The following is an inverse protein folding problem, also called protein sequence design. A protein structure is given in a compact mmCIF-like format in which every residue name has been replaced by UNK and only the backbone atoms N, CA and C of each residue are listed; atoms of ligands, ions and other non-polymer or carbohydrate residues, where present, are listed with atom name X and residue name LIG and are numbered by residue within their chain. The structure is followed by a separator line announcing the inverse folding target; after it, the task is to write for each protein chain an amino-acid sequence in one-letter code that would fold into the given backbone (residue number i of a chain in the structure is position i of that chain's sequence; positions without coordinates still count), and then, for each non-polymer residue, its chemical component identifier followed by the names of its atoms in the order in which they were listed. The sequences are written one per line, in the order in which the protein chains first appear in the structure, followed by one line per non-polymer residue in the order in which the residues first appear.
data_IF_779193891229
#
_entry.id   IF_779193891229
#
_cell.length_a   1.000
_cell.length_b   1.000
_cell.length_c   1.000
_cell.angle_alpha   90.00
_cell.angle_beta   90.00
_cell.angle_gamma   90.00
#
_symmetry.space_group_name_H-M   'P 1'
#
loop_
_entity.id
_entity.type
_entity.pdbx_description
1 polymer ?
#
# COMPACT_ATOMS: atom_id res chain seq x y z
N UNK A 1 41.93 -4.59 -24.21
CA UNK A 1 41.13 -3.65 -23.94
C UNK A 1 39.92 -3.23 -24.90
N UNK A 2 39.16 -4.06 -25.29
CA UNK A 2 37.29 -3.77 -25.34
C UNK A 2 36.37 -4.60 -24.69
N UNK A 3 36.91 -5.91 -23.94
CA UNK A 3 35.94 -6.57 -23.58
C UNK A 3 35.36 -6.42 -22.11
N UNK A 4 36.12 -5.19 -21.19
CA UNK A 4 35.89 -4.90 -20.03
C UNK A 4 34.31 -3.76 -20.05
N UNK A 5 33.77 -3.04 -21.04
CA UNK A 5 32.80 -2.31 -21.05
C UNK A 5 31.21 -3.38 -21.13
N UNK A 6 31.03 -4.46 -21.45
CA UNK A 6 29.98 -5.47 -21.37
C UNK A 6 29.04 -5.63 -20.05
N UNK A 7 30.30 -6.32 -19.27
CA UNK A 7 30.09 -6.88 -17.58
C UNK A 7 29.13 -5.81 -16.46
N UNK A 8 29.82 -4.62 -17.05
CA UNK A 8 29.04 -3.99 -15.57
C UNK A 8 27.31 -3.10 -15.97
N UNK A 9 26.44 -3.97 -17.00
CA UNK A 9 25.23 -4.00 -16.90
C UNK A 9 24.49 -4.80 -16.02
N UNK A 10 25.00 -5.58 -15.07
CA UNK A 10 24.08 -6.66 -14.90
C UNK A 10 24.32 -6.29 -13.14
N UNK A 11 22.99 -6.48 -12.55
CA UNK A 11 22.61 -6.59 -11.12
C UNK A 11 22.36 -5.08 -10.17
N UNK A 12 21.49 -4.32 -10.72
CA UNK A 12 20.44 -3.67 -9.88
C UNK A 12 19.50 -3.95 -10.39
N UNK A 13 18.89 -5.13 -10.44
CA UNK A 13 17.44 -5.93 -10.45
C UNK A 13 17.31 -5.09 -8.86
N UNK A 14 17.15 -3.54 -8.55
CA UNK A 14 15.81 -3.66 -7.89
C UNK A 14 14.86 -4.60 -7.67
N UNK A 15 15.01 -5.40 -6.58
CA UNK A 15 14.22 -6.30 -6.24
C UNK A 15 13.20 -5.52 -5.84
N UNK A 16 12.41 -5.01 -6.42
CA UNK A 16 10.66 -4.17 -6.52
C UNK A 16 10.19 -5.46 -5.22
N UNK A 17 10.24 -5.05 -3.47
CA UNK A 17 9.72 -6.10 -2.97
C UNK A 17 8.58 -5.97 -2.66
N UNK A 18 8.04 -6.46 -3.85
CA UNK A 18 6.19 -6.91 -4.06
C UNK A 18 6.11 -7.10 -2.58
N UNK A 19 5.24 -5.89 -1.72
CA UNK A 19 4.98 -6.64 -0.33
C UNK A 19 3.72 -5.48 0.02
N UNK A 20 2.66 -6.41 0.07
CA UNK A 20 1.51 -5.78 0.29
C UNK A 20 0.76 -6.31 1.69
N UNK A 21 -0.22 -5.95 2.40
CA UNK A 21 -0.85 -6.44 2.80
C UNK A 21 -2.35 -6.10 3.01
N UNK A 22 -3.10 -7.25 3.05
CA UNK A 22 -4.86 -6.75 3.36
C UNK A 22 -5.10 -6.84 4.83
N UNK A 23 -5.80 -5.70 4.99
CA UNK A 23 -5.78 -5.01 6.40
C UNK A 23 -7.27 -5.51 6.35
N UNK A 24 -8.02 -6.38 7.12
CA UNK A 24 -9.53 -6.68 7.37
C UNK A 24 -9.83 -5.98 8.49
N UNK A 25 -9.99 -5.32 8.54
CA UNK A 25 -11.03 -4.92 10.48
C UNK A 25 -12.39 -4.75 10.45
N UNK A 26 -12.87 -5.50 11.26
CA UNK A 26 -14.33 -6.01 11.76
C UNK A 26 -14.53 -5.28 13.30
N UNK A 27 -15.43 -4.76 13.10
CA UNK A 27 -15.87 -3.84 14.42
C UNK A 27 -17.73 -3.81 13.95
N UNK A 28 -18.59 -3.94 15.16
CA UNK A 28 -19.89 -4.07 15.31
C UNK A 28 -20.40 -3.52 14.45
N UNK A 29 -20.36 -2.92 13.32
CA UNK A 29 -21.19 -2.03 12.70
C UNK A 29 -19.82 -1.38 11.65
N UNK A 30 -18.79 -1.87 11.62
CA UNK A 30 -17.58 -1.69 10.70
C UNK A 30 -16.72 -2.46 9.70
N UNK A 31 -17.30 -2.71 8.64
CA UNK A 31 -16.00 -3.69 8.18
C UNK A 31 -15.71 -3.42 6.66
N UNK A 32 -14.06 -3.17 7.35
CA UNK A 32 -13.26 -2.22 6.56
C UNK A 32 -12.19 -3.03 5.91
N UNK A 33 -12.15 -3.55 4.22
CA UNK A 33 -11.26 -3.67 3.68
C UNK A 33 -10.45 -3.28 2.90
N UNK A 34 -8.97 -2.61 3.20
CA UNK A 34 -8.05 -2.01 2.71
C UNK A 34 -6.81 -3.18 2.07
N UNK A 35 -6.07 -2.74 1.40
CA UNK A 35 -4.54 -3.53 1.39
C UNK A 35 -3.27 -2.60 0.73
N UNK A 36 -2.65 -2.07 1.44
CA UNK A 36 -1.38 -1.33 1.74
C UNK A 36 -0.16 -1.84 0.97
N UNK A 37 0.17 -1.54 -0.28
CA UNK A 37 1.49 -2.08 -0.93
C UNK A 37 2.20 -1.23 -0.60
N UNK A 38 3.56 -1.64 -0.24
CA UNK A 38 4.86 -1.00 -0.45
C UNK A 38 5.81 -0.52 -1.75
N UNK A 39 5.99 0.68 -1.38
CA UNK A 39 6.75 1.50 -2.47
C UNK A 39 8.29 1.31 -2.08
N UNK A 40 8.29 2.54 -0.82
CA UNK A 40 9.82 3.00 -0.63
C UNK A 40 9.67 2.69 1.83
N UNK A 41 8.67 1.86 1.79
CA UNK A 41 8.64 1.52 2.85
C UNK A 41 9.80 0.74 3.49
N UNK A 42 10.92 0.60 4.24
CA UNK A 42 11.48 -0.17 4.68
C UNK A 42 11.00 -1.86 4.88
N UNK A 43 11.07 -2.71 4.68
CA UNK A 43 10.41 -3.94 5.10
C UNK A 43 9.48 -4.15 6.33
N UNK A 44 10.68 -4.21 7.13
CA UNK A 44 10.19 -4.69 8.44
C UNK A 44 9.20 -3.26 9.23
N UNK A 45 9.78 -2.02 8.65
CA UNK A 45 9.07 -0.92 8.82
C UNK A 45 7.54 -1.35 8.61
N UNK A 46 7.16 -1.54 6.95
CA UNK A 46 5.70 -2.50 6.48
C UNK A 46 5.14 -3.12 7.23
N UNK A 47 6.34 -4.12 7.46
CA UNK A 47 5.26 -5.43 8.11
C UNK A 47 4.82 -5.11 9.85
N UNK A 48 5.74 -4.28 10.25
CA UNK A 48 5.87 -4.09 12.02
C UNK A 48 4.58 -2.79 12.19
N UNK A 49 4.57 -1.82 11.25
CA UNK A 49 3.60 -0.53 11.95
C UNK A 49 2.68 -0.63 10.55
N UNK A 50 2.99 -0.56 9.65
CA UNK A 50 1.56 -0.10 8.58
C UNK A 50 0.42 -1.52 8.20
N UNK A 51 1.09 -2.62 7.92
CA UNK A 51 0.35 -3.81 7.86
C UNK A 51 -0.52 -4.09 9.15
N UNK A 52 -0.17 -3.72 10.36
CA UNK A 52 -0.57 -4.20 11.71
C UNK A 52 -0.82 -3.15 12.48
N UNK A 53 -2.34 -2.34 12.39
CA UNK A 53 -2.88 -0.98 12.36
C UNK A 53 -3.35 -1.98 13.88
N UNK A 54 -2.94 -1.46 15.85
CA UNK A 54 -3.61 -1.55 16.47
C UNK A 54 -4.85 -1.32 16.53
N UNK A 55 -5.90 -1.43 16.29
CA UNK A 55 -7.16 -0.70 16.12
C UNK A 55 -7.96 -1.19 17.75
N UNK A 56 -8.05 -0.50 18.59
CA UNK A 56 -8.41 -0.68 19.88
C UNK A 56 -10.05 -1.23 19.75
N UNK A 57 -10.43 -1.90 20.29
CA UNK A 57 -11.72 -2.56 20.02
C UNK A 57 -12.43 -3.25 18.79
N UNK A 58 -11.37 -3.51 17.66
CA UNK A 58 -12.07 -4.11 16.73
C UNK A 58 -10.28 -5.69 16.44
N UNK A 59 -11.43 -6.88 15.94
CA UNK A 59 -10.39 -7.33 15.26
C UNK A 59 -10.05 -7.44 14.05
N UNK A 60 -8.94 -7.37 14.26
CA UNK A 60 -8.03 -7.21 12.97
C UNK A 60 -7.41 -8.05 12.25
N UNK A 61 -7.58 -8.60 10.78
CA UNK A 61 -6.87 -10.04 10.43
C UNK A 61 -5.96 -9.23 9.32
N UNK A 62 -5.12 -9.51 9.06
CA UNK A 62 -3.89 -9.19 8.29
C UNK A 62 -3.41 -10.39 7.20
N UNK A 63 -3.48 -10.25 6.15
CA UNK A 63 -2.74 -11.11 5.28
C UNK A 63 -2.02 -10.63 4.05
N UNK A 64 -0.74 -10.85 4.26
CA UNK A 64 0.24 -10.59 3.71
C UNK A 64 0.67 -11.25 2.22
N UNK A 65 0.75 -10.50 1.06
CA UNK A 65 0.77 -10.69 -0.02
C UNK A 65 1.80 -9.97 -0.75
N UNK A 66 1.94 -10.29 -1.81
CA UNK A 66 2.83 -9.93 -2.75
C UNK A 66 2.59 -8.43 -3.35
N UNK A 67 0.94 -8.61 -3.93
CA UNK A 67 0.79 -7.73 -4.43
C UNK A 67 -0.73 -7.36 -3.97
N UNK A 68 -1.10 -6.37 -3.79
CA UNK A 68 -2.90 -5.93 -3.60
C UNK A 68 -3.68 -6.84 -5.20
N UNK A 69 -4.34 -7.51 -4.35
CA UNK A 69 -5.16 -7.85 -5.19
C UNK A 69 -6.13 -7.24 -6.15
N UNK A 70 -6.82 -7.42 -7.22
CA UNK A 70 -7.76 -6.75 -8.43
C UNK A 70 -9.05 -6.82 -7.10
N UNK A 71 -9.48 -5.61 -8.12
CA UNK A 71 -11.75 -5.69 -7.64
C UNK A 71 -11.37 -4.23 -6.47
N UNK A 72 -10.35 -3.51 -6.17
CA UNK A 72 -10.36 -2.44 -5.64
C UNK A 72 -11.48 -1.71 -5.93
N UNK A 73 -12.61 -0.62 -5.71
CA UNK A 73 -13.12 0.49 -6.20
C UNK A 73 -12.51 1.59 -6.48
N UNK A 74 -10.95 1.86 -5.38
CA UNK A 74 -10.32 2.73 -6.04
C UNK A 74 -8.97 2.51 -5.48
N UNK A 75 -7.68 3.13 -5.63
CA UNK A 75 -6.52 3.11 -5.47
C UNK A 75 -6.09 4.64 -5.15
N UNK A 76 -5.81 4.63 -4.34
CA UNK A 76 -4.56 5.94 -3.90
C UNK A 76 -3.21 5.65 -3.92
N UNK A 77 -2.59 5.88 -5.25
CA UNK A 77 -1.43 5.45 -5.95
C UNK A 77 -0.19 6.58 -4.86
N UNK A 78 0.63 6.02 -4.90
CA UNK A 78 2.07 6.77 -4.36
C UNK A 78 1.58 8.02 -3.32
N UNK A 79 0.78 7.03 -2.55
CA UNK A 79 0.53 8.27 -1.38
C UNK A 79 1.40 8.28 -0.04
N UNK A 80 1.58 9.41 -0.14
CA UNK A 80 2.68 9.15 1.19
C UNK A 80 1.95 8.55 2.53
N UNK A 81 3.14 8.26 3.14
CA UNK A 81 2.92 8.07 4.41
C UNK A 81 2.74 9.49 5.72
N UNK A 82 1.78 9.44 6.52
CA UNK A 82 1.68 10.68 7.36
C UNK A 82 3.18 10.73 7.97
N UNK A 83 3.51 11.79 8.45
CA UNK A 83 4.83 12.75 8.81
C UNK A 83 6.17 11.73 8.67
N UNK A 84 6.24 10.60 7.28
CA UNK A 84 7.04 10.08 6.44
C UNK A 84 7.55 10.37 5.34
N UNK A 85 8.49 10.18 5.11
CA UNK A 85 8.80 10.56 3.52
C UNK A 85 8.82 9.34 2.90
N UNK A 86 7.69 7.99 3.28
CA UNK A 86 7.79 6.96 2.47
C UNK A 86 6.73 6.88 1.70
N UNK A 87 6.77 6.08 0.78
CA UNK A 87 5.19 5.98 -0.27
C UNK A 87 4.77 4.59 -0.02
N UNK A 88 3.74 4.46 -0.56
CA UNK A 88 3.06 3.02 -0.96
C UNK A 88 1.48 3.29 -1.59
N UNK A 89 1.13 2.50 -2.24
CA UNK A 89 -0.18 2.22 -2.63
C UNK A 89 -1.37 1.87 -2.22
N UNK A 90 -2.83 2.56 -1.34
CA UNK A 90 -3.59 1.83 -1.16
C UNK A 90 -4.92 1.25 -1.79
N UNK A 91 -5.40 0.11 -1.50
CA UNK A 91 -6.63 0.21 -2.38
C UNK A 91 -7.46 -0.20 -1.32
N UNK A 92 -8.66 -0.05 -1.72
CA UNK A 92 -10.13 0.14 -1.15
C UNK A 92 -11.21 -1.31 -1.73
N UNK A 93 -11.43 -1.93 -1.07
CA UNK A 93 -12.36 -3.08 -1.57
C UNK A 93 -14.02 -2.82 -0.62
N UNK A 94 -13.98 -2.03 0.10
CA UNK A 94 -15.83 -1.60 0.22
C UNK A 94 -16.44 -0.92 -0.50
N UNK A 95 -17.23 -0.14 0.08
CA UNK A 95 -18.50 0.59 -1.10
C UNK A 95 -18.15 1.65 -1.75
N UNK A 96 -18.26 1.71 -2.76
CA UNK A 96 -17.90 2.79 -3.93
C UNK A 96 -18.55 4.16 -3.48
N UNK A 97 -19.01 4.15 -3.28
CA UNK A 97 -19.77 5.32 -2.40
C UNK A 97 -18.72 6.35 -1.58
N UNK A 98 -17.78 5.29 -0.54
CA UNK A 98 -16.30 5.51 0.14
C UNK A 98 -16.27 6.53 -0.84
N UNK A 99 -15.78 6.30 -1.90
CA UNK A 99 -15.07 7.01 -2.90
C UNK A 99 -14.92 8.81 -2.87
N UNK A 100 -15.81 9.24 -2.35
CA UNK A 100 -16.50 10.30 -2.15
C UNK A 100 -15.80 11.43 -1.13
N UNK A 101 -15.14 10.50 0.12
CA UNK A 101 -14.45 10.85 1.09
C UNK A 101 -12.79 10.41 0.68
N UNK A 102 -12.62 9.31 0.14
CA UNK A 102 -11.35 8.68 0.18
C UNK A 102 -10.32 9.22 -0.97
N UNK A 103 -10.84 9.49 -2.16
CA UNK A 103 -10.61 10.87 -3.02
C UNK A 103 -9.81 11.97 -2.49
N UNK A 104 -10.63 13.21 -2.27
CA UNK A 104 -10.06 14.14 -1.69
C UNK A 104 -9.36 13.82 -0.42
N UNK A 105 -8.89 12.90 0.14
CA UNK A 105 -8.47 12.78 1.61
C UNK A 105 -6.68 11.77 0.59
N UNK A 106 -7.07 11.31 0.11
CA UNK A 106 -5.90 10.69 -0.72
C UNK A 106 -5.03 11.70 -1.48
N UNK A 107 -6.00 12.40 -2.40
CA UNK A 107 -5.13 13.86 -3.02
C UNK A 107 -4.63 14.87 -1.91
N UNK A 108 -5.43 15.14 -1.55
CA UNK A 108 -5.02 16.19 -0.56
C UNK A 108 -4.07 15.88 0.83
N UNK A 109 -4.43 14.97 1.38
CA UNK A 109 -3.86 14.62 2.81
C UNK A 109 -2.38 13.76 2.65
N UNK A 110 -2.67 12.62 1.93
CA UNK A 110 -1.73 11.77 1.62
C UNK A 110 -0.79 11.78 0.55
N UNK A 111 -1.30 12.80 -0.57
CA UNK A 111 -0.45 13.73 -1.95
C UNK A 111 -0.46 12.80 -2.48
N UNK A 112 -1.57 11.65 -2.89
CA UNK A 112 -1.57 10.62 -3.74
C UNK A 112 -1.79 10.93 -5.24
N UNK A 113 -2.20 10.14 -5.98
CA UNK A 113 -2.94 9.93 -6.80
C UNK A 113 -3.96 9.34 -7.04
N UNK A 114 -5.33 9.93 -6.96
CA UNK A 114 -6.43 8.39 -7.23
C UNK A 114 -7.08 7.80 -8.63
N UNK A 115 -6.69 6.54 -8.68
CA UNK A 115 -6.66 5.90 -9.83
C UNK A 115 -8.02 4.95 -9.39
N UNK A 116 -9.12 5.23 -10.49
CA UNK A 116 -10.15 4.12 -10.94
C UNK A 116 -9.57 3.14 -11.51
N UNK A 117 -9.78 1.91 -10.57
CA UNK A 117 -8.84 0.30 -11.89
C UNK A 117 -10.28 0.08 -12.48
#
# INVERSE_FOLDING_TARGET
MRLIGWLLLALTSDQALAQACVVHSQAERLDVKVCQQNRSIPQKLFADGFCQPNLAGQKVEVQYVDQCPGGAFGVCSNAQVANMPYRQDIHYYGVATDAAYLQPFCEGQSQGTWLKP
#
